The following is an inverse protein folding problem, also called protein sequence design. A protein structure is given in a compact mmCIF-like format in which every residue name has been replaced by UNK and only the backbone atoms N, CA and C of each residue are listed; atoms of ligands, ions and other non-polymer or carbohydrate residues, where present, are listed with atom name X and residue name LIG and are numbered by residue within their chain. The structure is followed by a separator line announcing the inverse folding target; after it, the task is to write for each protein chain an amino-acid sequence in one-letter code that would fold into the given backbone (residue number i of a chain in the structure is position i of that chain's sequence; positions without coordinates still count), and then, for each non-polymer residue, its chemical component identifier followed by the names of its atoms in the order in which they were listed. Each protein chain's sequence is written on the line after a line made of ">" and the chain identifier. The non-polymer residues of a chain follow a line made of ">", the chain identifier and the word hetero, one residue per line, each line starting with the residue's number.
data_IF_739182756793
#
_entry.id   IF_739182756793
#
_cell.length_a   1.000
_cell.length_b   1.000
_cell.length_c   1.000
_cell.angle_alpha   90.00
_cell.angle_beta   90.00
_cell.angle_gamma   90.00
#
_symmetry.space_group_name_H-M   'P 1'
#
loop_
_entity.id
_entity.type
_entity.pdbx_description
1 polymer ?
#
# COMPACT_ATOMS: atom_id res chain seq x y z
N UNK A 1 -16.74 38.58 -19.05
CA UNK A 1 -15.55 37.33 -19.66
C UNK A 1 -14.21 37.70 -18.95
N UNK A 2 -13.62 37.59 -17.74
CA UNK A 2 -12.28 38.02 -17.87
C UNK A 2 -11.66 37.29 -18.44
N UNK A 3 -10.83 38.18 -19.31
CA UNK A 3 -9.55 37.71 -20.04
C UNK A 3 -8.09 37.34 -19.10
N UNK A 4 -8.40 35.87 -19.70
CA UNK A 4 -7.80 35.17 -19.40
C UNK A 4 -6.01 35.44 -20.15
N UNK A 5 -4.93 36.13 -19.60
CA UNK A 5 -3.79 36.11 -20.27
C UNK A 5 -3.46 35.42 -20.87
N UNK A 6 -2.78 35.23 -22.35
CA UNK A 6 -2.19 33.91 -22.97
C UNK A 6 -1.02 33.69 -21.80
N UNK A 7 -0.94 32.23 -22.00
CA UNK A 7 0.31 32.00 -21.30
C UNK A 7 1.28 31.32 -22.57
N UNK A 8 2.02 32.03 -21.95
CA UNK A 8 3.17 31.21 -22.42
C UNK A 8 3.93 30.21 -22.42
N UNK A 9 5.12 29.40 -23.10
CA UNK A 9 6.27 28.29 -22.22
C UNK A 9 7.31 29.28 -21.38
N UNK A 10 7.31 30.35 -21.95
CA UNK A 10 8.52 31.00 -20.75
C UNK A 10 7.59 31.49 -19.43
N UNK A 11 6.60 31.72 -19.18
CA UNK A 11 5.71 31.96 -18.19
C UNK A 11 5.89 30.96 -17.61
N UNK A 12 5.64 29.52 -18.26
CA UNK A 12 5.44 28.09 -17.74
C UNK A 12 6.63 28.16 -17.03
N UNK A 13 8.07 27.74 -17.87
CA UNK A 13 9.57 27.85 -17.34
C UNK A 13 9.48 28.60 -16.16
N UNK A 14 9.02 29.95 -16.19
CA UNK A 14 9.33 31.04 -14.64
C UNK A 14 8.64 30.53 -13.39
N UNK A 15 7.69 29.94 -13.64
CA UNK A 15 6.46 29.39 -12.74
C UNK A 15 6.86 27.90 -12.25
N UNK A 16 7.54 27.00 -13.15
CA UNK A 16 8.65 25.74 -12.66
C UNK A 16 9.12 26.61 -11.90
N UNK A 17 10.63 27.66 -11.78
CA UNK A 17 11.42 27.44 -11.11
C UNK A 17 11.16 28.31 -10.24
N UNK A 18 9.45 29.69 -10.19
CA UNK A 18 9.28 29.74 -8.81
C UNK A 18 8.59 28.99 -7.78
N UNK A 19 8.49 27.92 -8.61
CA UNK A 19 7.51 27.00 -7.19
C UNK A 19 8.73 25.93 -6.45
N UNK A 20 10.11 26.22 -7.25
CA UNK A 20 10.78 25.15 -7.19
C UNK A 20 10.62 23.81 -7.57
N UNK A 21 10.02 23.48 -8.73
CA UNK A 21 10.00 22.42 -9.27
C UNK A 21 10.89 22.12 -10.18
N UNK A 22 11.68 23.02 -11.06
CA UNK A 22 12.86 23.59 -11.62
C UNK A 22 13.90 24.37 -11.35
N UNK A 23 15.29 23.56 -11.35
CA UNK A 23 16.55 24.78 -11.13
C UNK A 23 16.19 25.78 -12.21
N UNK A 24 16.69 27.02 -12.32
CA UNK A 24 16.90 28.04 -13.72
C UNK A 24 17.78 27.19 -14.55
N UNK A 25 18.63 26.20 -14.57
CA UNK A 25 19.68 25.70 -15.51
C UNK A 25 18.74 24.62 -16.15
N UNK A 26 17.72 24.00 -15.80
CA UNK A 26 16.47 22.76 -15.92
C UNK A 26 16.23 24.05 -16.91
N UNK A 27 15.18 24.93 -16.17
CA UNK A 27 14.50 25.56 -16.84
C UNK A 27 15.14 26.39 -18.47
N UNK A 28 16.14 26.90 -18.64
CA UNK A 28 17.13 27.56 -19.37
C UNK A 28 17.15 26.25 -20.23
N UNK A 29 17.66 24.97 -20.44
CA UNK A 29 18.40 23.89 -20.58
C UNK A 29 16.51 23.84 -21.61
N UNK A 30 15.21 23.48 -20.94
CA UNK A 30 14.05 23.26 -21.51
C UNK A 30 13.68 24.22 -22.57
N UNK A 31 13.69 25.68 -22.31
CA UNK A 31 13.73 26.69 -23.03
C UNK A 31 14.65 26.71 -24.75
N UNK A 32 15.86 26.33 -24.42
CA UNK A 32 17.05 26.07 -25.52
C UNK A 32 16.82 24.92 -26.51
N UNK A 33 15.81 23.85 -26.17
CA UNK A 33 15.67 22.47 -26.88
C UNK A 33 14.59 23.00 -27.36
N UNK A 34 13.09 23.74 -26.85
CA UNK A 34 11.88 23.73 -27.64
C UNK A 34 12.42 25.72 -28.86
N UNK A 35 13.50 25.86 -28.26
CA UNK A 35 14.27 27.10 -29.45
C UNK A 35 15.05 26.47 -30.42
N UNK A 36 15.77 25.50 -30.39
CA UNK A 36 16.08 24.99 -31.30
C UNK A 36 14.92 24.22 -32.58
N UNK A 37 13.98 23.91 -32.11
CA UNK A 37 12.56 24.09 -33.43
C UNK A 37 11.94 24.70 -33.84
N UNK A 38 12.69 25.77 -33.81
CA UNK A 38 11.97 27.39 -34.23
C UNK A 38 10.38 27.68 -33.31
N UNK A 39 10.28 27.40 -32.23
CA UNK A 39 8.53 27.51 -31.55
C UNK A 39 9.22 28.68 -30.73
N UNK A 40 7.89 29.75 -31.34
CA UNK A 40 7.99 30.74 -30.23
C UNK A 40 7.24 30.80 -29.12
N UNK A 41 8.38 30.64 -28.05
CA UNK A 41 8.30 30.49 -26.91
C UNK A 41 7.24 32.02 -25.76
N UNK A 42 7.52 32.95 -26.48
CA UNK A 42 6.51 33.92 -26.35
C UNK A 42 4.99 34.35 -26.77
N UNK A 43 4.96 33.31 -27.66
CA UNK A 43 3.21 32.96 -28.21
C UNK A 43 2.91 32.00 -26.84
N UNK A 44 1.28 32.08 -27.28
CA UNK A 44 0.35 31.12 -26.07
C UNK A 44 0.87 29.69 -26.83
N UNK A 45 1.40 28.53 -25.68
CA UNK A 45 1.09 27.59 -26.28
C UNK A 45 -0.23 26.84 -27.10
N UNK A 46 -0.69 26.05 -28.02
CA UNK A 46 -1.83 25.95 -28.33
C UNK A 46 -2.43 24.73 -27.85
N UNK A 47 -1.81 23.84 -27.11
CA UNK A 47 -2.39 22.64 -26.51
C UNK A 47 -1.26 22.24 -24.74
N UNK A 48 -1.84 21.30 -24.08
CA UNK A 48 -0.79 21.21 -23.14
C UNK A 48 0.07 20.29 -23.34
N UNK A 49 0.43 19.61 -24.41
CA UNK A 49 1.32 18.22 -24.59
C UNK A 49 2.82 19.16 -25.00
N UNK A 50 2.48 20.67 -25.33
CA UNK A 50 3.80 21.42 -25.61
C UNK A 50 4.62 21.80 -24.29
N UNK A 51 3.79 21.37 -23.11
CA UNK A 51 3.84 21.93 -21.69
C UNK A 51 4.35 20.46 -21.53
N UNK A 52 4.46 19.17 -21.41
CA UNK A 52 4.99 18.52 -21.02
C UNK A 52 6.04 17.92 -21.80
N UNK A 53 6.09 18.49 -23.34
CA UNK A 53 7.28 18.36 -24.25
C UNK A 53 8.56 19.67 -23.41
N UNK A 54 8.34 20.64 -23.22
CA UNK A 54 9.05 21.39 -22.10
C UNK A 54 9.39 20.43 -20.76
N UNK A 55 8.92 19.92 -20.10
CA UNK A 55 8.98 19.02 -19.19
C UNK A 55 10.11 17.99 -18.85
N UNK A 56 9.99 17.25 -20.29
CA UNK A 56 11.33 16.29 -20.91
C UNK A 56 12.33 16.86 -21.48
N UNK A 57 12.73 18.04 -21.92
CA UNK A 57 13.41 19.05 -21.99
C UNK A 57 14.25 19.79 -21.01
N UNK A 58 13.65 19.51 -19.96
CA UNK A 58 13.97 19.98 -18.70
C UNK A 58 14.40 18.96 -17.50
N UNK A 59 14.10 17.62 -18.23
CA UNK A 59 14.81 17.01 -17.25
C UNK A 59 14.09 16.68 -16.35
N UNK A 60 12.54 16.61 -15.79
CA UNK A 60 12.10 16.58 -14.65
C UNK A 60 10.58 15.79 -15.20
N UNK A 61 10.40 15.05 -13.89
CA UNK A 61 9.43 14.16 -14.25
C UNK A 61 9.74 12.45 -14.88
N UNK A 62 8.89 11.90 -15.40
CA UNK A 62 8.86 10.56 -16.12
C UNK A 62 7.80 10.66 -17.23
N UNK A 63 8.02 9.78 -18.47
CA UNK A 63 6.62 9.18 -19.13
C UNK A 63 6.37 7.46 -18.38
N UNK A 64 5.67 7.08 -18.24
CA UNK A 64 4.68 5.48 -18.16
C UNK A 64 4.43 5.10 -19.37
N UNK A 65 5.81 4.11 -20.12
CA UNK A 65 5.50 3.92 -21.71
C UNK A 65 3.85 2.65 -21.39
N UNK A 66 3.39 2.51 -22.40
CA UNK A 66 2.00 1.92 -22.87
C UNK A 66 3.13 0.15 -23.40
N UNK A 67 4.25 0.57 -23.31
CA UNK A 67 4.87 -0.89 -23.96
C UNK A 67 6.45 -0.82 -23.54
N UNK A 68 7.08 -2.01 -22.60
CA UNK A 68 8.48 -1.82 -22.31
C UNK A 68 9.22 -1.98 -23.83
N UNK A 69 10.33 -0.66 -23.54
CA UNK A 69 11.30 -1.02 -24.16
C UNK A 69 12.66 -1.79 -24.42
N UNK A 70 11.78 -3.26 -24.67
CA UNK A 70 12.87 -4.52 -24.41
C UNK A 70 11.92 -5.30 -23.42
N UNK A 71 12.61 -6.26 -23.03
CA UNK A 71 11.70 -7.17 -22.00
C UNK A 71 10.74 -6.52 -21.23
N UNK A 72 9.81 -7.04 -20.39
CA UNK A 72 8.87 -6.28 -19.49
C UNK A 72 9.82 -6.36 -18.07
N UNK A 73 10.76 -6.47 -17.72
CA UNK A 73 11.39 -6.76 -16.41
C UNK A 73 12.56 -5.63 -16.62
N UNK A 74 13.24 -4.97 -17.64
CA UNK A 74 14.03 -4.11 -17.73
C UNK A 74 12.84 -2.90 -18.21
N UNK A 75 11.64 -2.56 -18.71
CA UNK A 75 10.85 -1.93 -18.34
C UNK A 75 10.33 -1.40 -17.62
N UNK A 76 10.05 -2.46 -16.58
CA UNK A 76 9.60 -1.90 -14.88
C UNK A 76 11.14 -0.94 -14.51
N UNK A 77 11.73 -1.91 -14.67
CA UNK A 77 13.35 -1.03 -14.01
C UNK A 77 13.71 0.55 -14.74
N UNK A 78 13.70 0.59 -16.30
CA UNK A 78 13.61 1.87 -16.60
C UNK A 78 12.23 2.98 -15.51
N UNK A 79 11.75 2.22 -15.72
CA UNK A 79 9.82 3.28 -15.20
C UNK A 79 10.54 3.14 -13.50
N UNK A 80 10.56 2.50 -12.69
CA UNK A 80 10.85 2.92 -11.47
C UNK A 80 11.94 3.36 -11.02
N UNK A 81 13.35 3.18 -12.00
CA UNK A 81 14.38 4.50 -11.59
C UNK A 81 13.78 5.48 -12.01
N UNK A 82 13.34 6.41 -13.13
CA UNK A 82 13.42 7.54 -13.64
C UNK A 82 12.02 8.30 -12.63
N UNK A 83 10.89 7.31 -12.10
CA UNK A 83 10.51 7.86 -11.07
C UNK A 83 11.42 8.10 -9.57
N UNK A 84 12.12 7.34 -9.39
CA UNK A 84 12.40 6.92 -8.51
C UNK A 84 13.85 8.66 -8.16
N UNK A 85 13.95 8.91 -9.35
CA UNK A 85 14.87 10.10 -9.66
C UNK A 85 14.47 11.41 -9.29
N UNK A 86 12.88 10.81 -9.56
CA UNK A 86 12.12 12.83 -8.82
C UNK A 86 12.65 13.08 -7.77
N UNK A 87 12.38 11.96 -6.97
CA UNK A 87 12.41 12.04 -5.15
C UNK A 87 14.13 12.89 -5.12
N UNK A 88 14.36 13.07 -5.84
CA UNK A 88 16.25 14.12 -6.01
C UNK A 88 17.06 12.90 -4.80
N UNK A 89 16.85 11.80 -5.11
CA UNK A 89 18.17 10.75 -4.09
C UNK A 89 17.02 10.34 -3.04
N UNK A 90 16.29 10.84 -2.24
CA UNK A 90 16.18 10.50 -1.05
C UNK A 90 14.90 9.12 -1.23
N UNK A 91 14.98 8.65 -2.40
CA UNK A 91 14.51 7.38 -2.40
C UNK A 91 15.06 6.89 -3.69
N UNK A 92 15.90 5.58 -3.36
CA UNK A 92 16.10 4.70 -4.10
C UNK A 92 15.73 3.32 -4.42
N UNK A 93 15.21 2.90 -5.44
CA UNK A 93 15.11 1.81 -6.42
C UNK A 93 16.61 0.81 -7.07
N UNK A 94 16.12 -0.50 -6.52
CA UNK A 94 17.64 -1.42 -6.86
C UNK A 94 16.55 -2.94 -6.68
N UNK A 95 17.31 -3.68 -7.31
CA UNK A 95 17.23 -5.38 -7.38
C UNK A 95 15.41 -5.64 -8.12
N UNK A 96 15.13 -4.98 -9.18
CA UNK A 96 14.07 -5.02 -9.96
C UNK A 96 13.85 -6.29 -10.33
N UNK A 97 12.71 -7.03 -9.94
CA UNK A 97 12.88 -8.15 -11.06
C UNK A 97 10.76 -8.75 -11.22
N UNK A 98 10.77 -9.29 -12.25
CA UNK A 98 9.26 -10.17 -12.75
C UNK A 98 9.83 -11.76 -12.00
N UNK A 99 9.33 -11.93 -10.98
CA UNK A 99 9.21 -12.98 -10.48
C UNK A 99 7.96 -14.04 -10.57
N UNK A 100 7.66 -15.01 -11.55
CA UNK A 100 6.70 -16.12 -11.95
C UNK A 100 6.53 -17.03 -10.54
N UNK A 101 5.93 -17.43 -9.98
CA UNK A 101 5.75 -18.58 -8.95
C UNK A 101 5.22 -19.71 -9.78
N UNK A 102 5.28 -21.23 -9.14
CA UNK A 102 4.52 -22.45 -9.41
C UNK A 102 3.64 -22.32 -10.06
N UNK A 103 2.65 -21.66 -9.68
CA UNK A 103 1.17 -21.54 -10.29
C UNK A 103 0.90 -20.59 -11.60
N UNK A 104 2.20 -19.92 -11.56
CA UNK A 104 2.13 -19.15 -13.07
C UNK A 104 1.57 -17.64 -12.82
N UNK A 105 1.56 -17.32 -11.49
CA UNK A 105 1.20 -15.88 -10.78
C UNK A 105 2.51 -15.60 -10.89
N UNK A 106 2.41 -13.91 -11.44
CA UNK A 106 3.51 -13.17 -11.40
C UNK A 106 3.32 -11.68 -10.75
N UNK A 107 4.97 -11.50 -10.36
CA UNK A 107 5.02 -10.37 -9.35
C UNK A 107 6.03 -9.54 -9.71
N UNK A 108 5.97 -8.23 -9.69
CA UNK A 108 7.29 -7.72 -9.35
C UNK A 108 7.39 -7.36 -8.26
N UNK A 109 8.64 -7.37 -7.75
CA UNK A 109 9.54 -7.14 -6.84
C UNK A 109 10.78 -5.94 -7.34
N UNK A 110 10.71 -5.07 -5.96
CA UNK A 110 11.78 -4.12 -6.31
C UNK A 110 12.07 -3.98 -5.04
N UNK A 111 13.48 -3.41 -4.64
CA UNK A 111 13.72 -2.63 -2.94
C UNK A 111 13.29 -1.10 -3.10
N UNK A 112 13.15 -0.79 -2.50
CA UNK A 112 12.75 0.61 -1.74
C UNK A 112 13.60 1.10 -1.01
N UNK A 113 14.73 1.80 -1.20
CA UNK A 113 15.32 2.24 0.54
C UNK A 113 15.68 1.22 1.12
N UNK A 114 16.09 -0.31 0.55
CA UNK A 114 16.53 -1.51 1.54
C UNK A 114 15.54 -2.69 1.29
N UNK A 115 14.03 -1.96 1.39
CA UNK A 115 12.84 -2.36 2.01
C UNK A 115 12.12 -3.38 0.64
N UNK A 116 12.26 -4.36 0.68
CA UNK A 116 11.12 -5.48 -0.10
C UNK A 116 9.75 -4.57 -0.90
N UNK A 117 9.47 -4.57 -2.11
CA UNK A 117 8.10 -4.23 -2.13
C UNK A 117 7.92 -5.19 -3.60
N UNK A 118 6.45 -5.72 -3.46
CA UNK A 118 5.93 -6.07 -4.52
C UNK A 118 4.62 -5.95 -4.54
N UNK A 119 4.06 -6.56 -5.81
CA UNK A 119 3.02 -6.13 -6.62
C UNK A 119 2.54 -7.35 -7.38
N UNK A 120 1.51 -7.76 -7.24
CA UNK A 120 1.26 -8.52 -8.52
C UNK A 120 0.40 -7.82 -9.68
N UNK A 121 1.23 -8.76 -10.98
CA UNK A 121 1.33 -8.43 -12.14
C UNK A 121 0.10 -9.79 -12.88
N UNK A 122 -0.39 -8.52 -13.95
CA UNK A 122 -1.43 -9.93 -14.71
C UNK A 122 -0.74 -8.96 -16.25
N UNK A 123 0.01 -9.29 -17.10
CA UNK A 123 0.44 -9.34 -18.08
C UNK A 123 -0.50 -10.04 -18.92
N UNK A 124 -1.19 -9.76 -20.07
CA UNK A 124 -1.77 -10.04 -21.29
C UNK A 124 -1.28 -11.17 -22.30
N UNK A 125 0.65 -10.78 -22.00
CA UNK A 125 1.20 -11.71 -22.90
C UNK A 125 2.32 -11.46 -22.99
N UNK A 126 3.66 -12.31 -22.78
CA UNK A 126 4.94 -12.01 -22.62
C UNK A 126 5.41 -11.38 -24.36
N UNK A 127 4.60 -11.79 -25.17
CA UNK A 127 4.84 -10.87 -26.82
C UNK A 127 4.58 -9.50 -27.35
N UNK A 128 3.64 -8.79 -26.03
CA UNK A 128 2.77 -8.07 -26.69
C UNK A 128 3.65 -6.78 -25.83
N UNK A 129 4.29 -6.98 -24.46
CA UNK A 129 5.19 -6.30 -23.42
C UNK A 129 4.45 -5.00 -23.48
N UNK A 130 3.00 -5.21 -23.12
CA UNK A 130 1.84 -4.17 -22.37
C UNK A 130 2.26 -4.01 -20.90
N UNK A 131 2.88 -3.20 -20.67
CA UNK A 131 3.02 -3.11 -18.71
C UNK A 131 1.40 -3.56 -17.95
N UNK A 132 1.35 -3.73 -16.88
CA UNK A 132 0.45 -3.79 -16.43
C UNK A 132 0.19 -2.97 -15.23
N UNK A 133 -0.62 -1.45 -16.17
CA UNK A 133 -1.06 -0.25 -15.25
C UNK A 133 -1.60 -0.57 -13.66
N UNK A 134 -2.41 -1.60 -13.50
CA UNK A 134 -2.66 -1.54 -12.07
C UNK A 134 -1.29 -1.49 -11.36
N UNK A 135 -0.37 -2.62 -11.78
CA UNK A 135 0.63 -2.72 -10.95
C UNK A 135 2.11 -1.48 -11.13
N UNK A 136 1.91 -0.63 -12.28
CA UNK A 136 3.13 0.75 -12.73
C UNK A 136 2.04 1.33 -11.81
N UNK A 137 0.94 2.03 -11.17
CA UNK A 137 0.15 2.65 -10.20
C UNK A 137 0.62 2.56 -9.06
N UNK A 138 0.25 1.66 -8.75
CA UNK A 138 0.88 0.63 -7.44
C UNK A 138 2.21 1.14 -6.82
N UNK A 139 3.27 0.54 -7.97
CA UNK A 139 4.54 1.00 -7.94
C UNK A 139 5.04 2.19 -7.82
N UNK A 140 4.57 3.41 -8.84
CA UNK A 140 5.01 4.59 -8.62
C UNK A 140 4.38 5.05 -7.43
N UNK A 141 3.01 4.99 -6.91
CA UNK A 141 2.55 5.21 -5.35
C UNK A 141 2.97 4.95 -4.51
N UNK A 142 4.36 3.69 -4.58
CA UNK A 142 5.21 3.47 -3.26
C UNK A 142 6.71 4.38 -3.62
N UNK A 143 6.62 5.09 -4.93
CA UNK A 143 7.92 5.59 -4.92
C UNK A 143 7.68 7.36 -4.26
N UNK A 144 6.51 7.32 -3.74
CA UNK A 144 6.95 8.79 -2.82
C UNK A 144 7.97 8.98 -1.75
N UNK A 145 8.59 10.37 -1.19
CA UNK A 145 9.56 10.40 -0.52
C UNK A 145 9.61 9.84 1.39
N UNK A 146 7.93 9.49 0.88
CA UNK A 146 7.56 9.44 2.45
C UNK A 146 7.37 10.39 3.61
N UNK A 147 7.94 9.76 5.21
CA UNK A 147 7.87 10.71 6.29
C UNK A 147 7.56 12.16 6.24
N UNK A 148 6.04 12.58 6.69
CA UNK A 148 5.66 13.88 6.54
C UNK A 148 5.98 14.45 5.09
N UNK A 149 7.11 14.03 4.13
CA UNK A 149 6.84 14.68 2.92
C UNK A 149 5.71 14.60 2.07
N UNK A 150 4.81 15.67 1.71
CA UNK A 150 3.26 15.67 1.49
C UNK A 150 3.62 16.03 -0.27
N UNK A 151 5.19 15.50 -0.82
CA UNK A 151 4.53 14.84 -2.58
C UNK A 151 4.35 14.07 -3.09
N UNK A 152 3.52 14.06 -3.93
CA UNK A 152 2.82 12.76 -4.77
C UNK A 152 3.01 13.29 -6.04
N UNK A 153 2.65 11.66 -6.81
CA UNK A 153 3.19 11.80 -8.16
C UNK A 153 1.78 11.99 -8.58
N UNK A 154 1.60 13.35 -9.64
CA UNK A 154 0.24 13.88 -9.92
C UNK A 154 0.76 13.23 -11.58
N UNK A 155 0.04 12.47 -12.40
CA UNK A 155 -0.49 12.51 -14.05
C UNK A 155 -0.71 14.07 -14.54
N UNK A 156 -0.37 14.38 -15.51
CA UNK A 156 -0.16 15.89 -16.09
C UNK A 156 -1.86 15.35 -17.25
N UNK A 157 -2.42 14.26 -18.08
CA UNK A 157 -2.69 14.85 -19.42
C UNK A 157 -3.62 13.31 -18.94
N UNK A 158 -4.85 13.36 -19.70
CA UNK A 158 -5.85 12.73 -19.51
C UNK A 158 -6.05 11.18 -19.85
N UNK A 159 -4.93 10.95 -20.61
CA UNK A 159 -4.43 10.21 -21.35
C UNK A 159 -3.78 8.85 -20.39
N UNK A 160 -4.78 7.86 -20.14
CA UNK A 160 -3.65 6.64 -19.46
C UNK A 160 -2.76 5.66 -19.96
N UNK A 161 -2.70 5.99 -21.14
CA UNK A 161 -1.79 5.57 -21.96
C UNK A 161 -0.38 6.91 -22.54
N UNK A 162 0.73 6.25 -21.79
CA UNK A 162 2.18 7.04 -22.51
C UNK A 162 1.96 8.55 -21.36
N UNK A 163 1.45 8.42 -20.41
CA UNK A 163 0.72 9.73 -19.72
C UNK A 163 2.47 10.02 -19.15
N UNK A 164 2.19 11.31 -19.01
CA UNK A 164 3.37 12.15 -18.04
C UNK A 164 3.18 12.31 -16.72
N UNK A 165 4.11 12.17 -15.75
CA UNK A 165 3.98 12.20 -14.12
C UNK A 165 5.26 13.31 -13.56
N UNK A 166 4.70 13.84 -12.28
CA UNK A 166 5.60 14.83 -11.58
C UNK A 166 5.46 14.67 -10.09
N UNK A 167 6.38 14.16 -9.49
CA UNK A 167 6.44 14.31 -7.97
C UNK A 167 6.33 15.78 -7.20
N UNK A 168 5.03 16.07 -6.81
CA UNK A 168 4.63 17.85 -6.38
C UNK A 168 4.37 17.63 -5.03
N UNK A 169 4.40 18.81 -4.43
CA UNK A 169 3.87 19.39 -3.41
C UNK A 169 2.36 19.47 -3.59
N UNK A 170 1.21 19.52 -3.05
CA UNK A 170 -0.11 20.37 -3.09
C UNK A 170 -0.39 21.54 -3.73
N UNK A 171 0.73 22.58 -3.02
CA UNK A 171 0.58 23.69 -3.72
C UNK A 171 1.41 24.13 -4.90
N UNK A 172 2.38 22.75 -4.99
CA UNK A 172 3.12 22.99 -6.66
C UNK A 172 1.83 22.62 -7.79
N UNK A 173 1.22 21.45 -7.53
CA UNK A 173 -0.03 21.28 -8.59
C UNK A 173 -1.07 22.08 -8.63
N UNK A 174 -1.64 22.49 -7.39
CA UNK A 174 -1.90 23.69 -7.75
C UNK A 174 -1.70 24.76 -8.95
N UNK A 175 -0.43 25.31 -8.37
CA UNK A 175 0.32 26.50 -9.26
C UNK A 175 0.34 25.82 -10.78
N UNK A 176 0.44 24.43 -11.31
CA UNK A 176 0.73 24.23 -12.56
C UNK A 176 -0.66 24.15 -13.36
N UNK A 177 -1.87 23.65 -12.15
CA UNK A 177 -3.36 23.53 -12.35
C UNK A 177 -3.87 24.63 -13.33
N UNK A 178 -3.05 25.70 -12.80
CA UNK A 178 -4.04 27.39 -13.34
C UNK A 178 -3.37 26.99 -15.12
N UNK A 179 -2.01 26.93 -15.39
CA UNK A 179 -2.05 26.05 -16.78
C UNK A 179 -2.70 25.52 -17.65
N UNK A 180 -3.77 25.09 -17.01
CA UNK A 180 -4.45 24.37 -17.62
C UNK A 180 -4.55 22.36 -17.57
N UNK A 181 -3.55 22.27 -17.26
CA UNK A 181 -2.88 20.96 -16.77
C UNK A 181 -4.15 20.16 -15.78
N UNK A 182 -4.76 19.60 -16.19
CA UNK A 182 -5.94 18.43 -15.71
C UNK A 182 -5.73 17.87 -14.41
N UNK A 183 -4.54 16.72 -14.21
CA UNK A 183 -3.84 16.29 -13.53
C UNK A 183 -4.87 15.42 -12.75
N UNK A 184 -5.53 14.30 -13.04
CA UNK A 184 -6.95 13.76 -12.94
C UNK A 184 -6.56 12.50 -11.96
N UNK A 185 -5.10 12.13 -11.65
CA UNK A 185 -4.76 10.94 -11.12
C UNK A 185 -3.66 11.74 -9.63
N UNK A 186 -3.89 11.40 -8.57
CA UNK A 186 -2.61 11.79 -7.81
C UNK A 186 -2.15 10.50 -6.72
N UNK A 187 -1.00 10.24 -7.13
CA UNK A 187 -0.33 8.32 -6.43
C UNK A 187 0.32 9.04 -5.35
N UNK A 188 0.14 8.59 -4.18
CA UNK A 188 1.01 8.64 -2.83
C UNK A 188 0.39 7.89 -1.88
N UNK A 189 1.12 6.70 -1.86
CA UNK A 189 1.08 5.57 -0.62
C UNK A 189 1.80 5.75 0.89
N UNK A 190 0.68 5.50 1.59
CA UNK A 190 1.66 5.78 3.05
C UNK A 190 2.88 4.80 3.00
N UNK A 191 3.75 5.44 2.64
CA UNK A 191 5.29 4.66 2.63
C UNK A 191 6.20 5.04 3.59
N UNK A 192 6.70 4.35 4.38
CA UNK A 192 7.63 4.65 6.02
C UNK A 192 9.05 4.18 5.58
N UNK A 193 9.83 4.98 5.25
CA UNK A 193 11.22 4.82 5.10
C UNK A 193 12.41 3.76 6.72
N UNK A 194 11.49 3.65 7.59
CA UNK A 194 11.77 3.43 8.94
C UNK A 194 12.21 1.65 8.45
N UNK A 195 13.69 1.11 8.66
CA UNK A 195 14.06 -0.42 8.66
C UNK A 195 13.70 -0.75 10.16
N UNK A 196 13.01 -1.49 10.24
CA UNK A 196 13.28 -2.65 11.70
C UNK A 196 14.84 -2.79 12.21
N UNK A 197 15.16 -3.34 13.38
CA UNK A 197 16.28 -3.73 13.81
C UNK A 197 16.30 -4.97 13.41
N UNK A 198 15.32 -5.82 13.97
CA UNK A 198 15.20 -7.44 13.84
C UNK A 198 15.91 -7.68 12.40
N UNK A 199 16.40 -9.01 12.31
CA UNK A 199 16.49 -10.02 10.56
C UNK A 199 15.37 -9.56 9.79
N UNK A 200 15.52 -9.12 8.60
CA UNK A 200 14.22 -9.19 7.75
C UNK A 200 13.86 -10.43 7.53
N UNK A 201 12.09 -10.30 7.27
CA UNK A 201 11.23 -11.40 7.44
C UNK A 201 11.24 -12.52 8.34
N UNK A 202 11.55 -12.10 9.25
CA UNK A 202 11.35 -12.70 10.85
C UNK A 202 9.93 -12.17 11.45
N UNK A 203 9.14 -13.12 12.35
CA UNK A 203 8.15 -12.37 13.83
C UNK A 203 8.76 -11.13 13.91
N UNK A 204 9.72 -11.06 14.74
CA UNK A 204 10.42 -10.04 14.83
C UNK A 204 10.60 -8.84 14.06
N UNK A 205 10.88 -9.17 12.99
CA UNK A 205 10.99 -7.60 11.52
C UNK A 205 9.32 -7.36 11.64
N UNK A 206 8.38 -7.49 11.39
CA UNK A 206 6.98 -7.74 11.41
C UNK A 206 6.84 -7.05 12.94
N UNK A 207 7.34 -7.55 13.76
CA UNK A 207 6.55 -6.94 14.64
C UNK A 207 7.28 -5.35 15.15
N UNK A 208 8.91 -5.10 14.93
CA UNK A 208 9.20 -4.23 14.53
C UNK A 208 9.12 -3.10 13.75
N UNK A 209 8.43 -3.68 12.50
CA UNK A 209 7.76 -2.93 11.64
C UNK A 209 6.85 -2.10 11.47
N UNK A 210 5.79 -2.70 12.42
CA UNK A 210 4.42 -2.15 12.88
C UNK A 210 4.63 -1.25 14.03
N UNK A 211 5.39 -1.35 14.84
CA UNK A 211 5.42 -0.27 15.84
C UNK A 211 6.77 0.90 15.56
N UNK A 212 7.59 0.56 14.28
CA UNK A 212 8.06 1.95 13.56
C UNK A 212 6.85 2.83 12.75
N UNK A 213 6.26 2.17 12.21
CA UNK A 213 5.03 3.05 11.67
C UNK A 213 3.42 3.51 12.05
N UNK A 214 3.46 2.70 13.51
CA UNK A 214 2.44 2.70 14.18
C UNK A 214 2.30 4.38 14.66
N UNK A 215 1.29 5.17 14.52
CA UNK A 215 1.47 5.81 15.34
C UNK A 215 1.36 6.12 17.16
N UNK A 216 1.61 7.16 17.64
CA UNK A 216 1.42 6.88 19.34
C UNK A 216 0.25 6.27 19.70
N UNK A 217 -1.08 7.27 19.34
CA UNK A 217 -2.20 5.96 19.88
C UNK A 217 -2.67 4.57 19.31
N UNK A 218 -2.24 4.32 18.42
CA UNK A 218 -1.98 3.05 17.97
C UNK A 218 -1.44 2.11 18.89
N UNK A 219 -0.20 2.70 19.13
CA UNK A 219 0.80 1.85 20.09
C UNK A 219 0.25 1.28 21.30
N UNK A 220 -0.24 2.92 21.75
CA UNK A 220 -0.96 2.47 23.43
C UNK A 220 -2.29 1.74 23.32
N UNK A 221 -2.89 1.64 22.16
CA UNK A 221 -4.07 0.72 22.45
C UNK A 221 -3.78 -0.61 22.28
N UNK A 222 -2.65 -1.05 20.91
CA UNK A 222 -2.36 -2.30 20.94
C UNK A 222 -1.46 -3.11 22.45
N UNK A 223 -0.56 -2.19 23.19
CA UNK A 223 -0.19 -2.08 24.15
C UNK A 223 -1.05 -2.82 25.44
N UNK A 224 -2.10 -1.88 25.56
CA UNK A 224 -3.07 -1.88 26.32
C UNK A 224 -4.29 -3.15 26.19
N UNK A 225 -3.77 -3.66 24.84
CA UNK A 225 -5.12 -4.83 24.47
C UNK A 225 -3.94 -5.53 24.91
N UNK A 226 -2.56 -5.90 24.84
CA UNK A 226 -2.13 -7.14 24.94
C UNK A 226 -1.41 -7.41 25.92
N UNK A 227 -1.32 -6.34 26.96
CA UNK A 227 -0.95 -6.37 28.39
C UNK A 227 -1.56 -7.89 29.27
N UNK A 228 -3.10 -7.01 29.51
CA UNK A 228 -3.61 -7.98 30.60
C UNK A 228 -4.05 -9.33 29.70
N UNK A 229 -3.73 -10.10 28.26
CA UNK A 229 -3.99 -11.04 27.43
C UNK A 229 -3.85 -12.10 28.21
N UNK A 230 -3.20 -12.95 28.62
CA UNK A 230 -3.14 -14.47 29.45
C UNK A 230 -4.14 -14.40 30.62
N UNK A 231 -3.98 -13.14 31.45
CA UNK A 231 -5.29 -12.64 32.54
C UNK A 231 -6.65 -12.61 32.12
N UNK A 232 -6.64 -11.78 30.98
CA UNK A 232 -8.06 -12.12 30.55
C UNK A 232 -8.65 -13.16 29.91
N UNK A 233 -7.67 -13.99 29.27
CA UNK A 233 -8.22 -15.27 28.97
C UNK A 233 -8.75 -16.15 29.90
N UNK A 234 -7.70 -16.20 30.85
CA UNK A 234 -7.44 -17.14 32.21
C UNK A 234 -9.03 -17.33 33.07
N UNK A 235 -9.29 -15.41 33.48
CA UNK A 235 -10.81 -15.38 33.42
C UNK A 235 -11.94 -16.27 32.72
N UNK A 236 -11.78 -15.56 31.46
CA UNK A 236 -12.98 -15.96 30.53
C UNK A 236 -13.23 -17.56 30.46
N UNK A 237 -12.06 -18.01 30.62
CA UNK A 237 -11.80 -19.57 30.20
C UNK A 237 -13.32 -19.73 31.44
N UNK A 238 -12.48 -19.34 32.89
CA UNK A 238 -13.43 -20.01 34.22
C UNK A 238 -14.66 -19.58 34.20
N UNK A 239 -14.76 -18.09 34.08
CA UNK A 239 -16.54 -17.74 34.22
C UNK A 239 -17.08 -17.94 32.90
N UNK A 240 -16.89 -18.16 31.70
CA UNK A 240 -17.53 -18.26 30.30
C UNK A 240 -17.45 -19.37 29.46
N UNK A 241 -16.83 -20.11 29.82
CA UNK A 241 -16.37 -21.31 28.96
C UNK A 241 -17.12 -22.84 29.67
N UNK A 242 -17.63 -23.80 29.12
CA UNK A 242 -18.07 -24.77 29.53
C UNK A 242 -16.95 -25.83 30.33
N UNK A 243 -16.66 -26.33 30.98
CA UNK A 243 -15.64 -27.15 31.57
C UNK A 243 -14.97 -28.47 30.73
N UNK A 244 -15.24 -28.95 29.21
CA UNK A 244 -15.18 -29.62 28.48
C UNK A 244 -15.17 -28.94 27.26
N UNK A 245 -15.11 -27.07 27.33
CA UNK A 245 -14.55 -26.83 26.08
C UNK A 245 -12.85 -26.78 25.74
N UNK A 246 -12.36 -27.48 24.67
CA UNK A 246 -10.68 -27.87 24.18
C UNK A 246 -10.29 -26.24 24.35
N UNK A 247 -9.64 -25.67 25.84
CA UNK A 247 -9.02 -24.65 25.69
C UNK A 247 -7.72 -24.69 26.02
N UNK A 248 -7.02 -24.88 24.37
CA UNK A 248 -5.62 -25.59 24.10
C UNK A 248 -5.29 -24.61 23.28
N UNK A 249 -5.84 -23.84 22.40
CA UNK A 249 -5.40 -23.37 21.41
C UNK A 249 -5.36 -23.64 20.13
N UNK A 250 -5.77 -25.16 19.57
CA UNK A 250 -5.35 -25.85 18.56
C UNK A 250 -6.53 -25.39 17.69
N UNK A 251 -6.13 -25.27 16.53
CA UNK A 251 -7.27 -25.13 15.20
C UNK A 251 -8.27 -25.39 14.97
N UNK A 252 -8.62 -26.38 15.68
CA UNK A 252 -10.01 -27.31 16.25
C UNK A 252 -10.68 -26.93 17.08
N UNK A 253 -10.23 -26.34 17.94
CA UNK A 253 -11.08 -25.30 19.71
C UNK A 253 -11.81 -24.35 18.87
N UNK A 254 -11.29 -23.59 17.48
CA UNK A 254 -12.15 -22.65 16.82
C UNK A 254 -13.45 -23.36 16.07
N UNK A 255 -13.43 -24.21 16.10
CA UNK A 255 -15.13 -24.61 15.74
C UNK A 255 -15.58 -24.91 16.76
N UNK A 256 -15.12 -24.86 18.00
CA UNK A 256 -15.55 -25.44 19.17
C UNK A 256 -16.40 -23.81 19.47
N UNK A 257 -15.34 -22.83 19.07
CA UNK A 257 -15.78 -21.61 19.61
C UNK A 257 -16.41 -21.27 18.99
N UNK A 258 -16.67 -21.65 17.77
CA UNK A 258 -17.95 -20.71 16.91
C UNK A 258 -19.30 -21.15 16.94
N UNK A 259 -19.20 -22.52 17.79
CA UNK A 259 -20.36 -23.27 18.40
C UNK A 259 -20.92 -22.61 19.68
N UNK A 260 -20.27 -22.39 20.20
CA UNK A 260 -20.71 -21.54 21.35
C UNK A 260 -21.26 -19.64 21.28
N UNK A 261 -20.32 -19.51 20.39
CA UNK A 261 -20.81 -17.46 19.62
C UNK A 261 -22.02 -18.11 19.07
N UNK A 262 -22.57 -18.88 18.25
CA UNK A 262 -23.48 -19.36 17.63
C UNK A 262 -24.82 -19.31 18.46
N UNK A 263 -24.69 -20.25 19.67
CA UNK A 263 -25.05 -20.44 20.53
C UNK A 263 -25.58 -19.67 21.55
N UNK A 264 -25.15 -19.09 21.80
CA UNK A 264 -25.16 -18.06 22.65
C UNK A 264 -25.70 -16.15 22.16
N UNK A 265 -25.56 -15.93 20.95
CA UNK A 265 -26.23 -14.84 19.66
C UNK A 265 -26.53 -15.28 18.80
N UNK A 266 -28.25 -15.23 19.47
CA UNK A 266 -29.55 -15.47 18.28
C UNK A 266 -29.31 -14.95 16.85
N UNK A 267 -28.55 -13.84 16.41
CA UNK A 267 -28.43 -12.94 15.19
C UNK A 267 -27.41 -11.32 16.24
N UNK A 268 -27.72 -10.10 14.74
CA UNK A 268 -27.36 -8.65 15.06
C UNK A 268 -27.59 -8.10 16.04
N UNK A 269 -28.92 -8.27 16.48
CA UNK A 269 -29.92 -7.52 17.72
C UNK A 269 -29.38 -7.93 18.88
N UNK A 270 -29.11 -9.40 18.99
CA UNK A 270 -28.63 -10.09 20.39
C UNK A 270 -27.71 -9.53 20.61
N UNK A 271 -26.07 -9.70 19.53
CA UNK A 271 -25.27 -8.88 19.62
C UNK A 271 -24.95 -7.38 20.04
N UNK A 272 -25.55 -6.51 19.69
CA UNK A 272 -25.99 -5.34 19.60
C UNK A 272 -26.19 -5.05 21.15
N UNK A 273 -27.43 -5.96 21.59
CA UNK A 273 -28.15 -5.99 23.19
C UNK A 273 -27.21 -6.07 23.97
N UNK A 274 -26.04 -6.60 23.77
CA UNK A 274 -25.26 -7.34 24.38
C UNK A 274 -23.66 -5.60 24.65
N UNK A 275 -24.43 -5.33 24.18
CA UNK A 275 -22.92 -4.31 23.93
C UNK A 275 -21.81 -4.77 24.70
N UNK A 276 -20.99 -3.93 25.67
CA UNK A 276 -19.67 -4.65 25.77
C UNK A 276 -19.75 -5.96 26.40
N UNK A 277 -19.99 -7.22 25.83
CA UNK A 277 -19.96 -7.99 26.51
C UNK A 277 -18.69 -8.92 26.83
N UNK A 278 -18.29 -9.42 28.10
CA UNK A 278 -17.25 -10.14 28.28
C UNK A 278 -16.88 -11.40 27.83
N UNK A 279 -17.76 -11.83 27.46
CA UNK A 279 -17.88 -12.84 26.74
C UNK A 279 -17.16 -13.17 25.24
N UNK A 280 -17.99 -11.70 24.77
CA UNK A 280 -17.10 -11.69 23.14
C UNK A 280 -15.98 -11.03 23.22
N UNK A 281 -15.90 -10.32 24.31
CA UNK A 281 -14.11 -9.49 24.40
C UNK A 281 -13.16 -11.24 24.66
N UNK A 282 -13.56 -11.96 25.25
CA UNK A 282 -12.81 -13.12 25.58
C UNK A 282 -12.85 -13.81 24.14
N UNK A 283 -13.69 -14.16 23.63
CA UNK A 283 -13.78 -14.83 22.35
C UNK A 283 -13.11 -14.22 21.24
N UNK A 284 -12.71 -12.65 20.88
CA UNK A 284 -11.97 -12.12 20.34
C UNK A 284 -10.13 -12.50 20.81
N UNK A 285 -10.47 -11.85 22.08
CA UNK A 285 -8.90 -12.20 22.56
C UNK A 285 -8.68 -14.18 22.27
N UNK A 286 -9.11 -14.60 22.09
CA UNK A 286 -8.96 -16.43 22.24
C UNK A 286 -9.01 -16.72 20.71
N UNK A 287 -9.62 -16.36 19.82
CA UNK A 287 -9.64 -15.98 18.37
C UNK A 287 -8.25 -15.73 18.00
N UNK A 288 -7.93 -14.35 18.41
CA UNK A 288 -6.58 -13.94 17.59
C UNK A 288 -5.60 -14.50 18.20
N UNK A 289 -5.04 -15.10 19.20
CA UNK A 289 -3.86 -15.89 20.56
C UNK A 289 -4.19 -17.28 19.62
N UNK A 290 -5.27 -17.67 19.45
CA UNK A 290 -5.54 -18.92 18.51
C UNK A 290 -4.55 -18.60 16.94
N UNK A 291 -5.38 -17.77 16.54
CA UNK A 291 -4.49 -17.45 14.93
C UNK A 291 -2.61 -17.59 15.63
N UNK A 292 -2.26 -16.56 16.16
CA UNK A 292 -1.12 -15.83 16.66
C UNK A 292 0.21 -17.34 16.90
N UNK A 293 -0.38 -18.34 17.05
CA UNK A 293 -0.13 -19.33 18.06
C UNK A 293 0.33 -20.46 16.72
N UNK A 294 -1.02 -20.63 15.98
CA UNK A 294 -0.23 -21.51 14.64
C UNK A 294 -0.05 -21.26 13.35
N UNK A 295 -0.28 -19.46 13.20
CA UNK A 295 0.58 -19.03 11.95
C UNK A 295 0.89 -18.02 12.31
N UNK A 296 2.19 -18.02 10.96
CA UNK A 296 3.04 -17.02 10.66
C UNK A 296 2.42 -15.38 11.02
N UNK A 297 1.61 -15.27 11.97
CA UNK A 297 0.73 -13.64 11.67
C UNK A 297 0.96 -13.14 13.36
N UNK A 298 0.59 -11.93 13.55
CA UNK A 298 1.07 -11.26 14.39
C UNK A 298 -0.24 -9.98 15.18
N UNK A 299 -0.39 -9.76 16.31
CA UNK A 299 -1.41 -8.58 16.29
C UNK A 299 -0.98 -7.28 16.39
N UNK A 300 -1.55 -6.49 15.39
CA UNK A 300 -1.71 -5.12 15.35
C UNK A 300 -2.67 -4.22 15.76
N UNK A 301 -2.46 -2.70 15.18
CA UNK A 301 -3.61 -2.10 15.69
C UNK A 301 -3.70 -0.51 14.87
N UNK A 302 -5.04 -0.41 14.57
CA UNK A 302 -4.48 0.70 13.41
C UNK A 302 -5.89 1.97 14.35
N UNK A 303 -5.47 3.26 14.68
CA UNK A 303 -6.13 3.79 15.12
C UNK A 303 -7.01 4.78 14.41
N UNK A 304 -7.43 5.48 14.15
CA UNK A 304 -8.29 6.24 13.03
C UNK A 304 -9.45 7.64 13.68
N UNK A 305 -9.93 8.84 13.94
CA UNK A 305 -10.49 9.56 14.09
C UNK A 305 -11.83 9.43 13.27
N UNK A 306 -11.84 8.46 11.62
CA UNK A 306 -12.45 8.14 11.18
C UNK A 306 -13.18 7.10 11.35
N UNK A 307 -14.75 7.19 11.54
CA UNK A 307 -14.77 5.45 12.20
C UNK A 307 -15.68 4.87 11.58
N UNK A 308 -15.84 5.00 10.07
CA UNK A 308 -16.22 4.54 8.68
C UNK A 308 -15.71 3.00 8.66
N UNK A 309 -14.38 2.70 8.87
CA UNK A 309 -13.16 1.84 8.49
C UNK A 309 -13.73 0.66 10.07
N UNK A 310 -14.29 -0.55 9.29
CA UNK A 310 -14.38 -1.69 10.32
C UNK A 310 -12.99 -2.22 11.00
N UNK A 311 -11.75 -1.22 10.21
CA UNK A 311 -10.74 -2.20 10.64
C UNK A 311 -9.90 -0.99 11.75
N UNK A 312 -10.11 -0.55 11.55
CA UNK A 312 -10.38 1.04 12.30
C UNK A 312 -10.85 1.10 13.97
N UNK A 313 -9.63 0.96 14.92
CA UNK A 313 -9.86 1.13 16.24
C UNK A 313 -10.39 -0.29 16.77
N UNK A 314 -9.96 -1.11 16.51
CA UNK A 314 -10.04 -2.59 16.92
C UNK A 314 -8.95 -3.35 16.41
N UNK A 315 -8.70 -4.33 17.53
CA UNK A 315 -7.21 -5.15 17.27
C UNK A 315 -7.40 -5.85 16.01
N UNK A 316 -6.22 -6.07 15.13
CA UNK A 316 -6.24 -6.89 14.05
C UNK A 316 -5.03 -8.03 14.13
N UNK A 317 -5.60 -8.89 13.42
CA UNK A 317 -4.07 -10.61 12.69
C UNK A 317 -3.70 -9.81 11.23
N UNK A 318 -2.64 -9.70 11.13
CA UNK A 318 -1.80 -9.18 10.27
C UNK A 318 -0.79 -10.66 10.24
N UNK A 319 -0.74 -10.87 8.69
CA UNK A 319 0.37 -11.73 8.10
C UNK A 319 2.10 -11.47 8.06
N UNK A 320 2.92 -12.26 8.83
CA UNK A 320 4.26 -11.80 8.46
C UNK A 320 4.67 -12.00 7.09
N UNK A 321 3.93 -11.07 6.02
CA UNK A 321 4.24 -11.24 4.84
C UNK A 321 4.32 -9.55 4.51
N UNK A 322 5.09 -9.33 3.28
CA UNK A 322 5.38 -7.99 2.72
C UNK A 322 3.79 -7.53 2.26
N UNK A 323 3.56 -6.21 2.29
CA UNK A 323 1.87 -5.84 1.96
C UNK A 323 1.49 -6.47 0.86
N UNK A 324 2.42 -6.44 -0.48
CA UNK A 324 1.71 -7.33 -1.69
C UNK A 324 0.89 -8.94 -1.18
N UNK A 325 1.62 -9.46 -0.34
CA UNK A 325 0.78 -10.45 0.21
C UNK A 325 0.25 -10.59 1.39
N UNK A 326 0.43 -9.40 1.93
CA UNK A 326 -0.30 -9.45 3.48
C UNK A 326 -1.92 -9.69 3.63
N UNK A 327 -2.16 -10.90 4.07
CA UNK A 327 -3.47 -10.95 4.59
C UNK A 327 -3.79 -10.28 6.06
N UNK A 328 -4.68 -10.31 6.29
CA UNK A 328 -5.05 -9.47 7.58
C UNK A 328 -6.90 -9.44 7.96
N UNK A 329 -6.97 -9.35 9.18
CA UNK A 329 -8.66 -9.96 9.92
C UNK A 329 -9.06 -9.15 11.06
N UNK A 330 -9.72 -8.12 11.60
CA UNK A 330 -10.57 -8.51 12.72
C UNK A 330 -11.48 -10.02 13.53
N UNK A 331 -10.37 -9.82 14.52
CA UNK A 331 -11.04 -11.11 15.17
C UNK A 331 -13.26 -10.80 15.41
N UNK A 332 -12.70 -9.66 15.84
CA UNK A 332 -14.02 -9.21 16.16
C UNK A 332 -14.84 -9.09 14.93
N UNK A 333 -14.99 -8.90 13.78
CA UNK A 333 -15.59 -8.00 12.60
C UNK A 333 -15.98 -9.65 12.37
N UNK A 334 -14.95 -10.82 12.06
CA UNK A 334 -15.26 -12.02 12.02
C UNK A 334 -16.57 -12.75 12.78
N UNK A 335 -16.16 -12.52 14.07
CA UNK A 335 -17.37 -12.81 14.87
C UNK A 335 -18.85 -12.16 14.91
N UNK A 336 -18.32 -11.18 14.59
CA UNK A 336 -20.52 -10.35 14.16
C UNK A 336 -20.32 -10.94 12.84
N UNK A 337 -19.85 -11.30 11.69
CA UNK A 337 -20.16 -11.56 10.72
C UNK A 337 -20.90 -13.22 10.46
N UNK A 338 -19.95 -13.86 11.28
CA UNK A 338 -20.14 -15.23 11.93
C UNK A 338 -21.83 -15.04 12.35
N UNK A 339 -22.03 -14.38 13.82
CA UNK A 339 -23.29 -14.96 14.25
C UNK A 339 -24.44 -13.55 12.96
N UNK A 340 -24.03 -12.56 12.30
CA UNK A 340 -25.06 -12.10 11.11
C UNK A 340 -25.32 -13.25 10.65
N UNK A 341 -24.76 -13.81 9.84
CA UNK A 341 -24.25 -14.90 8.33
C UNK A 341 -25.15 -16.16 8.56
N UNK A 342 -24.59 -16.03 10.17
CA UNK A 342 -24.86 -17.78 11.02
C UNK A 342 -24.72 -19.03 9.97
N UNK A 343 -23.13 -18.95 9.01
CA UNK A 343 -22.90 -20.02 8.33
C UNK A 343 -21.31 -20.24 9.45
N UNK A 344 -21.59 -21.40 9.61
CA UNK A 344 -20.57 -22.39 10.45
C UNK A 344 -19.16 -22.42 9.55
N UNK A 345 -18.21 -22.90 9.73
CA UNK A 345 -16.97 -23.10 9.80
C UNK A 345 -15.92 -21.98 9.24
N UNK A 346 -16.02 -21.15 9.36
CA UNK A 346 -15.14 -19.94 9.71
C UNK A 346 -14.36 -19.52 10.01
N UNK A 347 -14.49 -19.72 10.95
CA UNK A 347 -13.08 -19.36 12.03
C UNK A 347 -11.84 -19.87 11.78
N UNK A 348 -11.86 -20.73 11.49
CA UNK A 348 -10.59 -21.39 11.15
C UNK A 348 -10.14 -21.57 9.95
N UNK A 349 -10.96 -21.42 8.92
CA UNK A 349 -10.54 -21.04 7.43
C UNK A 349 -9.93 -19.55 7.40
N UNK A 350 -10.82 -18.75 8.02
CA UNK A 350 -10.21 -17.08 7.89
C UNK A 350 -9.09 -17.34 8.87
N UNK A 351 -8.36 -17.81 10.20
CA UNK A 351 -7.16 -17.89 10.63
C UNK A 351 -5.87 -18.53 9.76
N UNK A 352 -6.28 -19.76 8.94
CA UNK A 352 -5.77 -20.18 7.74
C UNK A 352 -5.04 -19.10 7.04
N UNK A 353 -6.25 -18.62 6.39
CA UNK A 353 -5.85 -17.21 4.97
C UNK A 353 -5.13 -16.47 5.94
N UNK A 354 -4.51 -16.54 6.94
CA UNK A 354 -3.71 -15.08 6.95
C UNK A 354 -2.50 -16.14 7.06
N UNK A 355 -1.66 -17.57 7.00
CA UNK A 355 -0.34 -18.41 7.32
C UNK A 355 -0.68 -18.38 5.54
N UNK A 356 -1.89 -18.59 4.80
CA UNK A 356 -1.54 -18.99 3.38
C UNK A 356 -0.77 -17.77 2.64
N UNK A 357 -1.20 -16.49 3.31
CA UNK A 357 -0.23 -14.82 2.84
C UNK A 357 0.89 -15.40 2.84
N UNK A 358 1.88 -16.03 4.00
CA UNK A 358 3.19 -16.35 3.89
C UNK A 358 3.62 -17.66 3.18
N UNK A 359 2.61 -18.11 3.25
CA UNK A 359 3.33 -19.81 2.32
C UNK A 359 3.11 -19.33 0.84
N UNK A 360 2.42 -18.30 -0.06
CA UNK A 360 2.23 -17.55 -1.47
C UNK A 360 3.29 -16.81 -0.89
N UNK A 361 4.06 -15.97 0.02
CA UNK A 361 5.34 -14.60 -0.18
C UNK A 361 6.38 -15.98 -0.23
N UNK A 362 6.53 -17.11 0.35
CA UNK A 362 7.53 -18.16 0.63
C UNK A 362 7.55 -18.61 -0.84
N UNK A 363 6.60 -19.26 -1.72
CA UNK A 363 6.44 -19.99 -2.67
C UNK A 363 6.98 -18.60 -3.96
N UNK A 364 7.08 -17.54 -3.79
CA UNK A 364 7.61 -16.54 -4.91
C UNK A 364 9.17 -16.62 -4.49
N UNK A 365 9.14 -16.56 -3.07
CA UNK A 365 11.09 -16.27 -2.59
C UNK A 365 11.70 -17.65 -3.28
N UNK A 366 10.95 -18.86 -3.25
CA UNK A 366 11.89 -19.99 -3.68
C UNK A 366 11.71 -19.80 -5.35
N UNK A 367 10.42 -19.82 -6.00
CA UNK A 367 11.01 -19.61 -7.34
C UNK A 367 11.98 -18.37 -7.59
N UNK A 368 11.88 -16.82 -7.20
CA UNK A 368 13.13 -16.14 -7.36
C UNK A 368 14.38 -16.90 -7.24
N UNK A 369 14.83 -17.87 -5.94
CA UNK A 369 16.25 -18.34 -5.56
C UNK A 369 16.59 -19.42 -6.70
N UNK A 370 15.22 -19.93 -7.23
CA UNK A 370 15.42 -20.80 -8.28
C UNK A 370 16.21 -20.15 -9.69
N UNK A 371 15.42 -18.93 -10.08
CA UNK A 371 15.36 -18.23 -11.17
C UNK A 371 17.54 -17.64 -11.47
N UNK A 372 18.28 -17.55 -10.09
CA UNK A 372 19.29 -17.50 -10.25
C UNK A 372 20.28 -18.41 -10.02
#
# INVERSE_FOLDING_TARGET
>A
MGTTTPRTLREFADTLVRLGIATREQAAAGLAGHAELDIDLDEAYADPDELTSLLEDCGIGFQTPEKALGDLESGYEDLLLEAAACSGGTVVVDDVELVRDEDGEEHLHFRRNGRSIWHRTQHLSETTRYMDWYAVFDAIGDLVPGNDDPRAFYQLDEDSYDAWWLLLTPDQAQGLRDFGLSMPVELGNRVHDGLPAAEPETAAWYLEDDRLHADEESRRRLDAWLAPMEAALRRWRTDHLPDDFPFDHSPDSLTALERLVLDRFDGPAALEAAGADDFLEGAVRYFGETAVRNWPCRWTYRHSEDDSSVFANAPLISSNAPSGFSGGFSPDHVLRTLVAERVPHGLRARAAEAGEAVDDYRNVLRARTRGR
#
